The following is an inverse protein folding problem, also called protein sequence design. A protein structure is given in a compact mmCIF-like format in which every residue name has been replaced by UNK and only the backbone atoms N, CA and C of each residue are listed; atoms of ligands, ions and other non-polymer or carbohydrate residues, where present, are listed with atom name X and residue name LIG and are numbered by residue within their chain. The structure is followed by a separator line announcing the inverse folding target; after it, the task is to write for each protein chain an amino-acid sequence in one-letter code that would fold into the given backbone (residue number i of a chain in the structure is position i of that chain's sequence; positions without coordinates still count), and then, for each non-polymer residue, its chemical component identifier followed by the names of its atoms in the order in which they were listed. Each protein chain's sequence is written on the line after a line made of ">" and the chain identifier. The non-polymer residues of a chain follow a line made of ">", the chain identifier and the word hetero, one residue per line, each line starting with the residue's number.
data_IF_800737408671
#
_entry.id   IF_800737408671
#
_cell.length_a   1.000
_cell.length_b   1.000
_cell.length_c   1.000
_cell.angle_alpha   90.00
_cell.angle_beta   90.00
_cell.angle_gamma   90.00
#
_symmetry.space_group_name_H-M   'P 1'
#
loop_
_entity.id
_entity.type
_entity.pdbx_description
1 polymer ?
#
# COMPACT_ATOMS: atom_id res chain seq x y z
N UNK A 1 -16.22 -23.72 -41.91
CA UNK A 1 -16.67 -24.09 -40.85
C UNK A 1 -15.51 -24.77 -39.69
N UNK A 2 -14.41 -25.21 -39.94
CA UNK A 2 -13.29 -25.51 -39.63
C UNK A 2 -12.40 -24.61 -38.54
N UNK A 3 -12.32 -23.30 -38.97
CA UNK A 3 -11.85 -22.26 -38.21
C UNK A 3 -13.00 -21.30 -37.33
N UNK A 4 -14.24 -21.53 -37.26
CA UNK A 4 -14.93 -20.77 -36.37
C UNK A 4 -14.97 -21.66 -35.05
N UNK A 5 -14.82 -22.84 -35.37
CA UNK A 5 -14.51 -23.84 -33.72
C UNK A 5 -13.18 -23.65 -33.10
N UNK A 6 -12.08 -23.51 -33.57
CA UNK A 6 -10.90 -23.08 -32.90
C UNK A 6 -10.89 -21.57 -32.64
N UNK A 7 -11.64 -20.96 -32.83
CA UNK A 7 -11.46 -19.68 -32.08
C UNK A 7 -12.81 -19.04 -31.04
N UNK A 8 -13.72 -20.32 -31.15
CA UNK A 8 -14.56 -20.34 -30.10
C UNK A 8 -13.89 -20.99 -28.52
N UNK A 9 -13.25 -22.15 -29.02
CA UNK A 9 -12.34 -23.10 -27.93
C UNK A 9 -11.59 -22.12 -27.43
N UNK A 10 -10.63 -21.13 -28.08
CA UNK A 10 -9.38 -20.17 -27.45
C UNK A 10 -9.81 -19.42 -26.09
N UNK A 11 -11.22 -18.70 -26.71
CA UNK A 11 -12.23 -17.87 -25.96
C UNK A 11 -12.71 -18.41 -24.86
N UNK A 12 -13.31 -19.61 -24.79
CA UNK A 12 -13.61 -20.29 -23.68
C UNK A 12 -12.61 -20.65 -22.68
N UNK A 13 -11.65 -20.96 -23.11
CA UNK A 13 -10.10 -21.28 -21.67
C UNK A 13 -9.63 -19.57 -21.39
N UNK A 14 -9.93 -18.88 -22.19
CA UNK A 14 -9.38 -17.83 -21.44
C UNK A 14 -10.47 -17.15 -20.52
N UNK A 15 -11.86 -17.04 -20.51
CA UNK A 15 -12.48 -16.77 -19.15
C UNK A 15 -12.92 -17.98 -18.27
N UNK A 16 -11.95 -18.83 -18.42
CA UNK A 16 -12.13 -19.66 -17.25
C UNK A 16 -11.06 -19.02 -16.13
N UNK A 17 -9.68 -18.78 -16.81
CA UNK A 17 -8.99 -18.23 -16.36
C UNK A 17 -9.20 -16.54 -15.76
N UNK A 18 -10.15 -15.89 -15.78
CA UNK A 18 -10.45 -14.86 -15.65
C UNK A 18 -10.95 -14.05 -14.07
N UNK A 19 -10.21 -14.99 -13.11
CA UNK A 19 -10.72 -14.88 -12.28
C UNK A 19 -9.87 -13.88 -11.26
N UNK A 20 -10.29 -12.66 -11.63
CA UNK A 20 -9.74 -11.45 -10.99
C UNK A 20 -9.85 -11.75 -9.40
N UNK A 21 -8.75 -11.75 -8.77
CA UNK A 21 -8.83 -12.24 -7.26
C UNK A 21 -9.54 -10.65 -6.93
N UNK A 22 -10.37 -10.77 -5.66
CA UNK A 22 -11.31 -10.10 -5.33
C UNK A 22 -10.59 -8.85 -4.60
N UNK A 23 -9.90 -8.17 -5.07
CA UNK A 23 -8.74 -6.96 -4.27
C UNK A 23 -9.88 -6.20 -3.08
N UNK A 24 -9.48 -6.29 -2.19
CA UNK A 24 -9.77 -5.57 -1.02
C UNK A 24 -8.94 -4.52 -1.16
N UNK A 25 -9.36 -3.41 -1.69
CA UNK A 25 -8.67 -2.22 -1.96
C UNK A 25 -8.93 -1.27 -0.74
N UNK A 26 -9.94 -1.34 0.55
CA UNK A 26 -9.63 -0.93 2.13
C UNK A 26 -8.59 -1.28 2.74
N UNK A 27 -8.27 -2.35 2.77
CA UNK A 27 -6.97 -3.19 2.97
C UNK A 27 -6.18 -3.07 2.56
N UNK A 28 -5.54 -2.59 0.88
CA UNK A 28 -4.59 -2.69 0.38
C UNK A 28 -4.20 -1.07 0.57
N UNK A 29 -4.91 -0.14 0.63
CA UNK A 29 -5.07 1.37 0.81
C UNK A 29 -4.30 1.52 2.15
N UNK A 30 -5.17 0.99 3.34
CA UNK A 30 -4.42 0.99 4.68
C UNK A 30 -3.01 0.71 4.43
N UNK A 31 -2.55 -0.63 3.93
CA UNK A 31 -1.17 -1.07 3.98
C UNK A 31 -0.28 0.23 2.98
N UNK A 32 -0.89 0.82 2.06
CA UNK A 32 0.12 1.50 1.37
C UNK A 32 0.05 2.84 1.95
N UNK A 33 -0.82 3.44 2.89
CA UNK A 33 -0.61 4.54 4.18
C UNK A 33 -0.14 4.12 5.10
N UNK A 34 -0.03 3.24 5.52
CA UNK A 34 0.55 2.56 6.89
C UNK A 34 2.50 2.41 6.37
N UNK A 35 2.96 1.95 5.09
CA UNK A 35 3.92 1.96 4.78
C UNK A 35 4.78 3.26 4.24
N UNK A 36 3.80 4.30 3.38
CA UNK A 36 4.57 5.50 3.19
C UNK A 36 4.89 6.02 4.62
N UNK A 37 3.70 6.54 5.46
CA UNK A 37 3.57 7.18 6.68
C UNK A 37 4.57 6.81 7.41
N UNK A 38 5.06 5.42 7.95
CA UNK A 38 5.85 4.78 8.69
C UNK A 38 7.18 5.31 7.98
N UNK A 39 7.22 5.08 7.08
CA UNK A 39 8.54 5.81 6.18
C UNK A 39 8.94 6.78 6.04
N UNK A 40 8.16 8.18 6.07
CA UNK A 40 8.35 9.20 6.31
C UNK A 40 8.42 9.80 7.81
N UNK A 41 7.63 8.91 9.18
CA UNK A 41 8.14 9.05 9.86
C UNK A 41 9.59 8.51 10.55
N UNK A 42 9.89 8.10 10.12
CA UNK A 42 11.35 7.00 10.37
C UNK A 42 12.74 7.88 10.18
N UNK A 43 12.06 8.86 8.62
CA UNK A 43 13.48 9.62 7.64
C UNK A 43 13.37 10.93 8.78
N UNK A 44 12.53 11.26 9.80
CA UNK A 44 12.27 12.16 10.49
C UNK A 44 13.39 12.05 11.93
N UNK A 45 13.45 11.01 12.52
CA UNK A 45 14.46 10.70 13.30
C UNK A 45 16.34 11.00 13.20
N UNK A 46 16.27 11.40 14.22
CA UNK A 46 17.93 12.38 14.35
C UNK A 46 18.96 10.99 13.94
N UNK A 47 18.37 10.01 14.76
CA UNK A 47 19.15 8.87 15.22
C UNK A 47 18.84 7.59 14.57
N UNK A 48 19.29 6.54 13.75
CA UNK A 48 19.26 5.79 13.14
C UNK A 48 19.05 4.59 14.28
N UNK A 49 18.32 5.03 15.05
CA UNK A 49 18.67 3.64 16.15
C UNK A 49 17.72 2.31 16.39
N UNK A 50 17.43 1.89 17.58
CA UNK A 50 16.46 0.64 17.27
C UNK A 50 14.95 1.64 17.08
N UNK A 51 14.15 3.01 17.30
CA UNK A 51 13.06 3.26 16.77
C UNK A 51 13.10 3.36 15.19
N UNK A 52 13.92 3.81 14.59
CA UNK A 52 14.23 3.89 12.88
C UNK A 52 14.03 2.61 12.50
N UNK A 53 14.87 1.99 12.86
CA UNK A 53 14.95 0.18 12.28
C UNK A 53 13.48 -0.31 12.68
N UNK A 54 12.87 -0.26 13.52
CA UNK A 54 11.58 -0.66 14.32
C UNK A 54 10.83 -0.06 13.02
N UNK A 55 10.44 1.15 13.03
CA UNK A 55 9.53 2.01 11.81
C UNK A 55 10.02 1.61 10.38
N UNK A 56 11.15 1.32 10.14
CA UNK A 56 11.27 0.86 8.70
C UNK A 56 10.98 -0.49 8.57
N UNK A 57 11.35 -1.39 9.24
CA UNK A 57 10.90 -2.65 9.01
C UNK A 57 8.96 -2.50 9.11
N UNK A 58 8.77 -2.28 10.38
CA UNK A 58 7.23 -1.91 10.15
C UNK A 58 6.44 -1.13 8.88
N UNK A 59 7.48 -0.48 8.54
CA UNK A 59 6.81 0.29 6.61
C UNK A 59 7.28 -0.80 5.39
N UNK A 60 8.21 -1.75 5.63
CA UNK A 60 8.18 -2.76 4.70
C UNK A 60 7.43 -3.43 4.97
N UNK A 61 6.72 -4.55 5.81
CA UNK A 61 6.08 -5.32 6.10
C UNK A 61 4.44 -4.68 6.18
N UNK A 62 4.40 -3.38 6.20
CA UNK A 62 3.05 -3.05 5.77
C UNK A 62 3.31 -2.86 3.91
N UNK A 63 4.46 -2.60 2.90
CA UNK A 63 4.78 -1.84 1.81
C UNK A 63 4.77 -4.19 1.35
N UNK A 64 4.88 -5.00 1.64
CA UNK A 64 5.05 -6.43 1.27
C UNK A 64 3.32 -6.82 1.31
N UNK A 65 2.51 -6.46 2.40
CA UNK A 65 1.49 -6.92 1.99
C UNK A 65 0.37 -6.15 1.21
N UNK A 66 0.57 -4.61 1.07
CA UNK A 66 0.19 -3.75 -0.26
C UNK A 66 0.36 -4.34 -1.62
N UNK A 67 2.00 -5.37 -1.83
CA UNK A 67 2.31 -5.64 -3.09
C UNK A 67 1.37 -6.12 -3.14
N UNK A 68 1.08 -7.58 -2.36
CA UNK A 68 0.54 -8.94 -2.64
C UNK A 68 -0.57 -8.76 -2.70
N UNK A 69 -1.42 -7.57 -2.64
CA UNK A 69 -2.89 -7.27 -3.25
C UNK A 69 -2.76 -6.16 -4.44
N UNK A 70 -1.71 -6.09 -5.45
CA UNK A 70 -1.75 -5.40 -6.30
C UNK A 70 -1.72 -4.10 -6.35
N UNK A 71 -1.06 -3.24 -5.24
CA UNK A 71 -0.06 -2.10 -4.97
C UNK A 71 0.91 -1.86 -5.90
N UNK A 72 1.20 -0.97 -6.46
CA UNK A 72 2.48 -0.29 -7.14
C UNK A 72 3.32 0.20 -6.26
N UNK A 73 4.61 0.94 -7.22
CA UNK A 73 5.32 2.10 -6.77
C UNK A 73 4.73 3.32 -6.54
N UNK A 74 4.01 3.54 -7.79
CA UNK A 74 3.39 4.75 -8.04
C UNK A 74 2.24 4.69 -6.86
N UNK A 75 1.30 3.49 -6.71
CA UNK A 75 0.59 4.36 -5.35
C UNK A 75 0.82 4.50 -4.23
N UNK A 76 2.63 4.18 -3.65
CA UNK A 76 3.09 4.46 -2.74
C UNK A 76 3.35 5.84 -2.79
N UNK A 77 4.13 5.99 -3.89
CA UNK A 77 4.73 7.33 -4.53
C UNK A 77 3.66 8.70 -4.36
N UNK A 78 2.59 8.58 -4.53
CA UNK A 78 1.45 9.26 -4.41
C UNK A 78 0.88 9.51 -3.40
N UNK A 79 0.94 8.71 -2.61
CA UNK A 79 0.53 8.80 -0.88
C UNK A 79 1.37 9.64 -0.49
N UNK A 80 3.01 9.17 -0.62
CA UNK A 80 4.38 9.72 -0.21
C UNK A 80 4.12 11.42 -0.04
N UNK A 81 3.78 11.80 -1.22
CA UNK A 81 3.78 12.71 -1.97
C UNK A 81 2.65 13.80 -1.11
N UNK A 82 1.59 13.12 -1.17
CA UNK A 82 0.45 13.40 -0.46
C UNK A 82 0.36 13.98 1.15
N UNK A 83 1.29 12.94 1.68
CA UNK A 83 1.41 13.23 2.91
C UNK A 83 2.88 13.99 3.77
N UNK A 84 3.50 14.22 2.43
CA UNK A 84 4.89 15.48 2.44
C UNK A 84 3.95 16.81 2.25
N UNK A 85 2.74 16.83 1.09
CA UNK A 85 2.46 17.77 1.35
C UNK A 85 1.87 18.58 2.56
N UNK A 86 0.81 17.58 3.19
CA UNK A 86 0.25 18.08 4.42
C UNK A 86 0.76 18.07 4.94
N UNK A 87 2.19 17.43 5.59
CA UNK A 87 3.04 17.78 6.82
C UNK A 87 3.20 19.34 6.52
N UNK A 88 3.98 19.74 5.55
CA UNK A 88 4.43 21.08 5.41
C UNK A 88 3.74 22.40 5.17
N UNK A 89 2.15 21.65 4.94
CA UNK A 89 1.17 22.78 4.57
C UNK A 89 -0.12 22.65 5.79
N UNK A 90 -0.07 21.87 6.42
CA UNK A 90 -1.43 21.94 7.42
C UNK A 90 -1.19 20.68 8.82
N UNK A 91 -0.73 21.24 9.52
CA UNK A 91 -0.57 20.55 11.11
C UNK A 91 -1.23 20.10 11.31
N UNK A 92 -2.72 20.59 11.36
CA UNK A 92 -3.70 19.96 12.00
C UNK A 92 -4.04 18.76 11.50
N UNK A 93 -3.94 18.10 10.47
CA UNK A 93 -4.18 17.31 9.30
C UNK A 93 -3.04 16.17 9.44
N UNK A 94 -1.83 16.87 9.68
CA UNK A 94 -0.42 15.88 9.98
C UNK A 94 -0.87 15.61 11.15
N UNK A 95 -1.47 16.40 12.34
CA UNK A 95 -0.90 15.08 13.18
C UNK A 95 -2.68 14.19 13.34
N UNK A 96 -3.32 14.78 12.73
CA UNK A 96 -4.98 13.59 13.16
C UNK A 96 -4.55 12.49 12.34
N UNK A 97 -3.80 12.20 10.83
CA UNK A 97 -2.81 11.07 10.39
C UNK A 97 -1.97 11.00 11.05
N UNK A 98 -0.67 11.36 11.90
CA UNK A 98 -0.27 10.45 12.41
C UNK A 98 -0.73 9.90 13.65
N UNK A 99 -1.70 10.57 14.41
CA UNK A 99 -2.67 10.08 15.25
C UNK A 99 -3.15 8.29 14.59
N UNK A 100 -3.85 8.69 13.58
CA UNK A 100 -4.63 7.47 13.19
C UNK A 100 -3.71 6.47 12.87
N UNK A 101 -2.46 6.95 12.40
CA UNK A 101 -1.48 6.18 11.86
C UNK A 101 -0.96 4.99 12.80
N UNK A 102 -0.64 5.41 13.99
CA UNK A 102 -0.43 4.88 15.33
C UNK A 102 -1.72 3.84 15.58
N UNK A 103 -3.12 3.81 15.60
CA UNK A 103 -3.87 2.71 15.71
C UNK A 103 -3.87 1.87 14.80
N UNK A 104 -3.74 1.68 13.78
CA UNK A 104 -3.81 0.99 12.41
C UNK A 104 -2.49 0.50 11.84
N UNK A 105 -1.67 1.32 12.00
CA UNK A 105 -0.53 0.52 11.58
C UNK A 105 1.03 -0.09 12.29
N UNK A 106 0.33 -0.60 13.76
CA UNK A 106 1.22 -0.93 14.75
C UNK A 106 0.62 -2.65 14.85
N UNK A 107 0.91 -3.60 14.63
CA UNK A 107 -0.21 -4.88 14.67
C UNK A 107 0.16 -4.68 16.56
N UNK A 108 -1.01 -5.05 16.90
CA UNK A 108 -1.34 -5.41 18.67
C UNK A 108 -0.69 -4.17 19.28
N UNK A 109 -0.82 -2.64 19.32
CA UNK A 109 -0.94 -1.52 19.96
C UNK A 109 -2.12 -1.42 20.63
#
# INVERSE_FOLDING_TARGET
>A
MKKTLLVSMLLTVFSLNGWAQEVDYNKRNLHIFCASHLALLSDLLAEKGNDYKALVFMSDKHGDEARKMGATDEHFSDVTRYLRTVRNNNKGKWSRLTARSREVCLPGS
#
